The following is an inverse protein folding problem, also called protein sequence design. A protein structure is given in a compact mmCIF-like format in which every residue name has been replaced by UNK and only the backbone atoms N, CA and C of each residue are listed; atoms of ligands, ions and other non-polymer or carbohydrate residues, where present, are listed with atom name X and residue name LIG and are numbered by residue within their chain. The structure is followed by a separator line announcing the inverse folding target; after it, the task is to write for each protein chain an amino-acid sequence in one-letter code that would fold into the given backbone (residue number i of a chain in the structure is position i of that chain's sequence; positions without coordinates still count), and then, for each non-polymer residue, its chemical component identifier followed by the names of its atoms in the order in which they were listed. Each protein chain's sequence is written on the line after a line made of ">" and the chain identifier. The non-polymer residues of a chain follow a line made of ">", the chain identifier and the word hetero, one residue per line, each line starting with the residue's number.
data_IF_075767920524
#
_entry.id   IF_075767920524
#
_cell.length_a   1.000
_cell.length_b   1.000
_cell.length_c   1.000
_cell.angle_alpha   90.00
_cell.angle_beta   90.00
_cell.angle_gamma   90.00
#
_symmetry.space_group_name_H-M   'P 1'
#
loop_
_entity.id
_entity.type
_entity.pdbx_description
1 polymer ?
#
# COMPACT_ATOMS: atom_id res chain seq x y z
N UNK A 1 -0.62 -7.78 -1.27
CA UNK A 1 -1.18 -8.91 -1.77
C UNK A 1 -0.38 -10.08 -1.86
N UNK A 2 -0.74 -11.19 -1.67
CA UNK A 2 0.24 -12.52 -2.07
C UNK A 2 -0.93 -13.43 -2.62
N UNK A 3 -0.36 -14.41 -3.28
CA UNK A 3 -0.97 -15.72 -3.24
C UNK A 3 -0.40 -16.69 -2.71
N UNK A 4 -1.26 -17.61 -2.02
CA UNK A 4 -0.65 -18.88 -0.91
C UNK A 4 -0.91 -19.74 -1.81
N UNK A 5 -0.12 -20.73 -2.12
CA UNK A 5 0.09 -22.06 -2.29
C UNK A 5 0.57 -23.05 -1.53
N UNK A 6 0.37 -23.97 -1.33
CA UNK A 6 0.76 -25.32 -0.47
C UNK A 6 1.75 -25.66 -1.09
N UNK A 7 2.18 -25.78 -2.23
CA UNK A 7 3.67 -26.78 -2.94
C UNK A 7 4.77 -25.31 -3.48
N UNK A 8 4.41 -24.90 -3.68
CA UNK A 8 5.21 -23.46 -4.55
C UNK A 8 5.46 -22.27 -3.31
N UNK A 9 6.69 -21.71 -3.62
CA UNK A 9 6.86 -20.57 -2.91
C UNK A 9 5.48 -19.46 -3.69
N UNK A 10 5.16 -18.45 -1.95
CA UNK A 10 4.27 -17.79 -2.47
C UNK A 10 4.50 -16.76 -3.31
N UNK A 11 3.93 -15.77 -4.42
CA UNK A 11 3.56 -15.01 -5.03
C UNK A 11 3.50 -13.59 -4.68
N UNK A 12 4.00 -12.62 -4.88
CA UNK A 12 3.63 -11.19 -4.30
C UNK A 12 2.40 -10.84 -5.83
N UNK A 13 1.49 -10.91 -5.65
CA UNK A 13 0.53 -10.18 -6.60
C UNK A 13 0.07 -8.52 -6.67
N UNK A 14 1.10 -8.51 -5.69
CA UNK A 14 1.16 -6.83 -5.37
C UNK A 14 0.98 -6.10 -4.17
N UNK A 15 1.39 -4.83 -3.87
CA UNK A 15 1.54 -4.08 -2.32
C UNK A 15 0.80 -2.53 -2.49
N UNK A 16 0.27 -1.97 -1.82
CA UNK A 16 0.36 -0.66 -1.68
C UNK A 16 1.05 0.06 -0.23
N UNK A 17 1.22 1.45 -0.78
CA UNK A 17 1.91 2.25 0.78
C UNK A 17 1.37 3.23 1.15
N UNK A 18 0.71 3.32 2.53
CA UNK A 18 0.05 4.42 2.86
C UNK A 18 1.03 5.00 3.88
N UNK A 19 1.05 6.60 4.02
CA UNK A 19 2.18 7.44 4.74
C UNK A 19 2.33 8.69 4.35
N UNK A 20 2.74 9.99 5.10
CA UNK A 20 3.10 11.14 4.41
C UNK A 20 3.93 10.96 3.21
N UNK A 21 4.69 10.13 3.21
CA UNK A 21 5.49 10.20 1.22
C UNK A 21 4.93 9.56 0.47
N UNK A 22 3.52 8.75 0.71
CA UNK A 22 2.84 8.25 -0.33
C UNK A 22 1.95 8.95 -1.57
N UNK A 23 1.60 8.82 -2.30
CA UNK A 23 1.44 9.76 -3.48
C UNK A 23 -0.35 9.28 -4.18
N UNK A 24 -1.03 10.75 -4.25
CA UNK A 24 -2.09 9.81 -5.12
C UNK A 24 -3.45 9.50 -4.21
N UNK A 25 -3.81 8.44 -4.50
CA UNK A 25 -4.82 8.28 -3.46
C UNK A 25 -4.18 7.49 -2.12
N UNK A 26 -3.25 6.81 -2.06
CA UNK A 26 -2.94 6.50 -0.89
C UNK A 26 -2.26 7.16 -0.12
N UNK A 27 -2.18 8.87 -0.15
CA UNK A 27 -1.80 10.16 0.47
C UNK A 27 -3.17 10.59 1.03
N UNK A 28 -4.28 10.55 -0.25
CA UNK A 28 -5.84 10.72 0.42
C UNK A 28 -5.85 10.27 1.49
N UNK A 29 -6.03 8.89 1.39
CA UNK A 29 -6.78 7.90 2.32
C UNK A 29 -5.50 7.80 3.99
N UNK A 30 -4.26 8.39 3.87
CA UNK A 30 -3.79 8.35 4.68
C UNK A 30 -4.17 9.92 5.55
N UNK A 31 -4.40 10.70 4.82
CA UNK A 31 -4.97 12.75 5.36
C UNK A 31 -6.45 11.98 6.20
N UNK A 32 -7.33 11.61 5.22
CA UNK A 32 -8.78 11.21 5.85
C UNK A 32 -8.55 10.60 6.68
N UNK A 33 -8.02 9.43 7.22
CA UNK A 33 -7.86 8.60 8.32
C UNK A 33 -7.53 9.81 9.41
N UNK A 34 -5.79 10.61 9.43
CA UNK A 34 -5.56 11.90 10.65
C UNK A 34 -7.09 12.84 10.79
N UNK A 35 -7.21 12.80 9.55
CA UNK A 35 -8.56 14.14 9.79
C UNK A 35 -9.51 13.64 10.29
N UNK A 36 -10.07 12.16 10.52
CA UNK A 36 -10.86 11.80 10.81
C UNK A 36 -10.67 10.62 12.59
N UNK A 37 -10.17 10.99 13.19
CA UNK A 37 -9.83 10.05 14.58
C UNK A 37 -10.85 9.50 14.96
N UNK A 38 -10.50 8.22 15.43
CA UNK A 38 -11.50 7.26 15.82
C UNK A 38 -12.55 6.59 15.21
N UNK A 39 -12.81 7.53 13.90
CA UNK A 39 -13.50 6.79 12.68
C UNK A 39 -13.17 5.79 11.48
N UNK A 40 -13.58 4.85 11.11
CA UNK A 40 -13.22 4.07 10.06
C UNK A 40 -13.24 4.79 8.52
N UNK A 41 -11.96 4.43 7.89
CA UNK A 41 -11.98 4.99 6.96
C UNK A 41 -11.59 3.99 5.93
N UNK A 42 -12.47 3.64 4.70
CA UNK A 42 -12.30 2.82 4.16
C UNK A 42 -12.49 3.09 2.69
N UNK A 43 -11.28 3.21 1.29
CA UNK A 43 -10.84 3.57 0.06
C UNK A 43 -10.27 2.10 -0.40
N UNK A 44 -10.64 2.11 -1.82
CA UNK A 44 -10.03 0.83 -2.69
C UNK A 44 -8.79 1.56 -2.95
N UNK A 45 -8.05 0.72 -3.31
CA UNK A 45 -6.41 0.61 -4.15
C UNK A 45 -5.88 0.17 -5.40
N UNK A 46 -5.49 0.46 -5.88
CA UNK A 46 -5.22 -0.39 -7.05
C UNK A 46 -3.57 -0.66 -6.53
N UNK A 47 -3.29 -2.31 -6.66
CA UNK A 47 -2.41 -3.09 -6.23
C UNK A 47 -1.22 -2.31 -7.59
N UNK A 48 -0.12 -1.56 -6.65
CA UNK A 48 1.39 -1.77 -7.43
C UNK A 48 2.26 -2.80 -7.43
N UNK A 49 3.59 -3.19 -8.45
CA UNK A 49 4.15 -3.82 -8.42
C UNK A 49 4.64 -4.16 -6.87
N UNK A 50 5.38 -5.14 -6.54
CA UNK A 50 6.48 -5.13 -5.80
C UNK A 50 7.84 -4.26 -5.60
N UNK A 51 7.97 -4.36 -7.13
CA UNK A 51 8.93 -3.53 -7.39
C UNK A 51 9.11 -2.04 -7.38
N UNK A 52 7.82 -1.48 -7.74
CA UNK A 52 8.05 -0.44 -8.01
C UNK A 52 7.32 0.23 -6.61
N UNK A 53 7.00 -0.06 -5.40
CA UNK A 53 6.72 0.41 -4.25
C UNK A 53 8.60 -0.08 -3.34
N UNK A 54 8.72 -1.03 -3.72
CA UNK A 54 10.10 -1.20 -3.04
C UNK A 54 11.13 0.23 -3.22
N UNK A 55 10.96 0.23 -4.92
CA UNK A 55 11.95 1.12 -5.39
C UNK A 55 11.69 2.79 -4.59
N UNK A 56 10.45 3.08 -4.96
CA UNK A 56 9.94 4.30 -4.08
C UNK A 56 10.18 4.26 -2.47
N UNK A 57 10.45 3.31 -2.18
CA UNK A 57 10.61 3.37 -0.62
C UNK A 57 11.95 3.09 -0.17
N UNK A 58 12.77 2.35 -1.09
CA UNK A 58 14.44 2.31 -0.75
C UNK A 58 14.71 3.75 -1.67
N UNK A 59 14.57 4.76 -2.12
CA UNK A 59 14.98 6.03 -2.56
C UNK A 59 14.80 7.07 -1.30
N UNK A 60 14.09 6.55 -0.40
CA UNK A 60 12.96 7.58 0.38
C UNK A 60 14.00 7.26 2.24
N UNK A 61 15.66 6.58 1.80
CA UNK A 61 15.98 6.47 3.30
C UNK A 61 16.68 7.88 3.93
#
# INVERSE_FOLDING_TARGET
>A
VWDHDAVTRNDAIGKIFLGCDAAGNQLRHWADMLSNPRRPVAQWHSLLSSQQINSSLTLKK
#
